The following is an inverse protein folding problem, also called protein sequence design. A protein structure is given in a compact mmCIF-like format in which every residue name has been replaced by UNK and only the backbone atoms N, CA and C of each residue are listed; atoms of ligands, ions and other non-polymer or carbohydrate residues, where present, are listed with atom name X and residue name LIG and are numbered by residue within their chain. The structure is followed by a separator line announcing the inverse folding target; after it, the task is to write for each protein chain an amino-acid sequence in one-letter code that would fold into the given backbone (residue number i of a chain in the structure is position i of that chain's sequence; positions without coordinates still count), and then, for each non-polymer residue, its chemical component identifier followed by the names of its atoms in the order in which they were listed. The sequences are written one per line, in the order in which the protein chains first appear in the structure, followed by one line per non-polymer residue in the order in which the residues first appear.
data_IF_707636872032
#
_entry.id   IF_707636872032
#
_cell.length_a   1.000
_cell.length_b   1.000
_cell.length_c   1.000
_cell.angle_alpha   90.00
_cell.angle_beta   90.00
_cell.angle_gamma   90.00
#
_symmetry.space_group_name_H-M   'P 1'
#
loop_
_entity.id
_entity.type
_entity.pdbx_description
1 polymer ?
#
# COMPACT_ATOMS: atom_id res chain seq x y z
N UNK A 1 3.18 13.04 14.83
CA UNK A 1 1.52 12.82 15.36
C UNK A 1 1.37 11.95 16.09
N UNK A 2 0.33 12.48 17.51
CA UNK A 2 0.48 11.45 18.44
C UNK A 2 -0.92 10.94 18.46
N UNK A 3 -1.68 11.13 17.62
CA UNK A 3 -3.27 10.32 17.85
C UNK A 3 -3.00 8.95 16.69
N UNK A 4 -1.93 8.75 15.23
CA UNK A 4 -2.39 7.58 14.43
C UNK A 4 -2.25 6.26 14.88
N UNK A 5 -3.55 5.68 14.93
CA UNK A 5 -3.48 4.41 15.43
C UNK A 5 -3.32 3.34 14.10
N UNK A 6 -3.68 3.56 12.79
CA UNK A 6 -3.79 2.87 11.90
C UNK A 6 -3.21 3.51 10.71
N UNK A 7 -2.53 2.60 9.97
CA UNK A 7 -1.30 3.25 8.78
C UNK A 7 -1.97 2.35 7.74
N UNK A 8 -2.28 2.55 6.02
CA UNK A 8 -2.12 1.98 5.31
C UNK A 8 -0.95 2.99 4.04
N UNK A 9 -0.30 1.80 3.34
CA UNK A 9 0.45 2.20 2.33
C UNK A 9 0.86 1.42 1.53
N UNK A 10 -0.15 1.69 0.60
CA UNK A 10 0.22 0.60 -0.42
C UNK A 10 0.92 0.78 -1.60
N UNK A 11 2.05 -0.27 -1.88
CA UNK A 11 2.92 -0.06 -3.30
C UNK A 11 3.83 1.33 -3.40
N UNK A 12 3.78 1.85 -2.12
CA UNK A 12 4.71 2.91 -1.81
C UNK A 12 6.17 2.96 -1.37
N UNK A 13 7.16 3.72 -2.23
CA UNK A 13 8.66 3.03 -2.12
C UNK A 13 9.26 3.59 -1.11
N UNK A 14 8.85 3.63 0.01
CA UNK A 14 8.73 3.55 1.29
C UNK A 14 10.33 2.68 1.66
N UNK A 15 11.51 3.28 2.55
CA UNK A 15 12.74 2.69 3.06
C UNK A 15 12.30 2.52 4.34
N UNK A 16 13.36 1.83 4.34
CA UNK A 16 13.86 0.85 6.05
C UNK A 16 13.71 2.27 7.14
N UNK A 17 14.36 3.63 6.53
CA UNK A 17 14.87 4.54 7.17
C UNK A 17 12.80 5.32 6.90
N UNK A 18 12.53 5.70 6.51
CA UNK A 18 11.06 5.75 6.17
C UNK A 18 10.21 5.14 7.35
N UNK A 19 10.48 3.55 7.32
CA UNK A 19 9.93 2.73 8.13
C UNK A 19 9.86 3.04 9.83
N UNK A 20 10.94 3.39 9.41
CA UNK A 20 11.91 3.87 11.08
C UNK A 20 11.68 4.90 11.80
N UNK A 21 11.21 5.50 10.92
CA UNK A 21 10.73 7.33 11.26
C UNK A 21 8.99 7.15 11.39
N UNK A 22 8.39 6.23 10.36
CA UNK A 22 6.74 5.71 11.23
C UNK A 22 6.71 5.28 12.68
N UNK A 23 7.69 4.14 12.77
CA UNK A 23 7.79 3.68 14.28
C UNK A 23 7.98 4.05 15.04
N UNK A 24 8.85 5.31 15.23
CA UNK A 24 9.15 6.49 16.18
C UNK A 24 8.07 7.47 16.24
N UNK A 25 8.04 8.01 15.10
CA UNK A 25 7.14 9.26 14.86
C UNK A 25 5.31 9.27 15.33
N UNK A 26 5.29 7.82 15.39
CA UNK A 26 3.34 7.53 15.66
C UNK A 26 3.74 6.62 16.93
N UNK A 27 3.78 7.02 18.42
CA UNK A 27 4.00 6.37 19.26
C UNK A 27 2.90 5.21 19.56
N UNK A 28 1.57 5.50 19.27
CA UNK A 28 0.16 4.92 19.33
C UNK A 28 -0.62 3.87 18.38
N UNK A 29 0.72 4.10 17.66
CA UNK A 29 0.37 3.32 15.89
C UNK A 29 -0.04 1.78 16.55
N UNK A 30 -0.97 1.08 16.35
CA UNK A 30 -1.42 -0.37 16.20
C UNK A 30 -1.30 -0.91 15.05
N UNK A 31 -1.88 -0.71 14.02
CA UNK A 31 -2.07 -1.40 12.54
C UNK A 31 -1.39 -0.83 11.68
N UNK A 32 -0.42 -1.39 10.70
CA UNK A 32 0.24 -0.88 9.93
C UNK A 32 -0.13 -1.88 8.45
N UNK A 33 -0.41 -1.29 7.62
CA UNK A 33 -0.25 -1.82 6.12
C UNK A 33 0.58 -1.52 5.40
N UNK A 34 1.50 -2.59 4.82
CA UNK A 34 2.52 -1.76 3.98
C UNK A 34 2.84 -2.48 2.72
N UNK A 35 1.90 -3.44 2.07
CA UNK A 35 1.91 -4.28 1.32
C UNK A 35 2.81 -3.84 -0.10
N UNK A 36 2.73 -4.18 -1.49
CA UNK A 36 3.70 -3.70 -2.32
C UNK A 36 5.05 -2.55 -1.80
N UNK A 37 5.11 -2.63 -0.73
CA UNK A 37 6.22 -1.45 -0.05
C UNK A 37 7.49 -2.66 -0.50
N UNK A 38 8.06 -2.61 -1.50
CA UNK A 38 9.71 -3.54 -1.38
C UNK A 38 10.93 -3.09 -1.48
N UNK A 39 10.95 -1.57 -1.12
CA UNK A 39 12.51 -1.54 -0.80
C UNK A 39 12.07 -1.24 0.82
N UNK A 40 11.87 -1.78 1.46
CA UNK A 40 11.77 -2.09 2.64
C UNK A 40 11.92 -3.71 3.26
N UNK A 41 13.40 -4.01 3.79
CA UNK A 41 13.93 -4.88 4.51
C UNK A 41 13.52 -5.43 5.52
N UNK A 42 12.76 -6.64 5.72
CA UNK A 42 11.80 -6.36 7.50
C UNK A 42 12.93 -7.83 8.48
N UNK A 43 13.92 -8.13 7.80
CA UNK A 43 14.90 -8.81 8.26
C UNK A 43 15.55 -7.94 9.48
N UNK A 44 16.10 -8.93 10.57
CA UNK A 44 16.68 -8.46 11.60
C UNK A 44 16.05 -7.36 12.33
N UNK A 45 16.18 -6.63 12.67
CA UNK A 45 15.95 -5.75 13.99
C UNK A 45 14.88 -5.21 13.98
N UNK A 46 14.10 -4.77 12.55
CA UNK A 46 13.26 -3.75 12.19
C UNK A 46 11.81 -5.16 11.78
N UNK A 47 12.02 -5.94 11.69
CA UNK A 47 10.81 -6.90 11.62
C UNK A 47 10.64 -6.94 12.72
N UNK A 48 11.96 -7.09 14.07
CA UNK A 48 11.15 -7.28 15.14
C UNK A 48 10.56 -6.29 15.84
N UNK A 49 11.14 -5.43 15.98
CA UNK A 49 10.33 -4.29 16.36
C UNK A 49 8.88 -3.66 16.00
N UNK A 50 8.59 -4.40 14.65
CA UNK A 50 7.54 -4.62 14.25
C UNK A 50 6.20 -5.22 14.89
N UNK A 51 6.81 -6.60 14.87
CA UNK A 51 6.55 -7.69 16.19
C UNK A 51 5.36 -6.83 17.46
N UNK A 52 6.74 -6.46 18.00
CA UNK A 52 6.59 -5.78 19.28
C UNK A 52 5.67 -4.64 19.72
N UNK A 53 5.71 -3.88 18.50
CA UNK A 53 4.89 -2.59 18.49
C UNK A 53 3.47 -2.83 17.83
N UNK A 54 3.35 -3.24 17.19
CA UNK A 54 2.32 -3.52 16.12
C UNK A 54 1.04 -4.72 16.07
N UNK A 55 -0.12 -4.51 16.39
CA UNK A 55 -0.87 -5.53 16.64
C UNK A 55 -1.03 -6.00 15.52
N UNK A 56 -1.65 -5.03 14.70
CA UNK A 56 -1.73 -5.98 12.90
C UNK A 56 -1.10 -5.36 11.57
N UNK A 57 -0.52 -6.01 11.42
CA UNK A 57 0.76 -5.74 11.01
C UNK A 57 0.86 -6.75 9.18
N UNK A 58 0.60 -5.97 8.06
CA UNK A 58 0.25 -6.35 6.52
C UNK A 58 1.62 -6.21 6.09
N UNK A 59 2.49 -7.61 5.41
CA UNK A 59 3.93 -7.43 4.92
C UNK A 59 3.53 -7.22 3.50
N UNK A 60 4.79 -6.26 3.02
CA UNK A 60 5.05 -6.34 1.56
C UNK A 60 4.40 -7.02 0.68
N UNK A 61 4.79 -8.13 1.07
CA UNK A 61 4.63 -9.69 0.04
C UNK A 61 3.06 -10.41 0.43
N UNK A 62 2.05 -10.10 1.59
CA UNK A 62 1.02 -10.10 1.72
C UNK A 62 0.09 -10.05 0.50
N UNK A 63 -0.96 -11.48 0.47
CA UNK A 63 -1.87 -11.03 -0.67
C UNK A 63 -3.35 -9.80 -0.14
N UNK A 64 -3.25 -9.21 -1.54
CA UNK A 64 -4.17 -8.07 -1.44
C UNK A 64 -5.74 -8.33 -1.23
N UNK A 65 -5.82 -9.85 -1.65
CA UNK A 65 -7.17 -10.17 -1.53
C UNK A 65 -8.52 -9.66 -0.76
N UNK A 66 -7.84 -9.27 0.43
CA UNK A 66 -8.78 -8.37 1.91
C UNK A 66 -8.79 -7.27 1.05
N UNK A 67 -7.84 -6.03 0.52
CA UNK A 67 -8.27 -4.75 0.23
C UNK A 67 -9.10 -4.90 -0.57
N UNK A 68 -10.31 -3.99 -0.18
CA UNK A 68 -11.46 -3.62 -0.65
C UNK A 68 -10.91 -2.20 -1.75
N UNK A 69 -11.08 -2.29 -2.64
CA UNK A 69 -10.48 -1.17 -3.18
C UNK A 69 -11.75 -0.79 -4.00
N UNK A 70 -12.45 0.59 -3.14
CA UNK A 70 -13.13 1.67 -3.91
C UNK A 70 -12.81 1.85 -4.98
N UNK A 71 -12.84 0.98 -6.01
CA UNK A 71 -12.65 1.64 -7.62
C UNK A 71 -13.45 2.58 -7.80
N UNK A 72 -14.05 3.12 -6.79
CA UNK A 72 -15.48 4.06 -6.74
C UNK A 72 -14.67 5.61 -6.69
N UNK A 73 -13.54 5.90 -6.11
CA UNK A 73 -12.73 7.01 -5.80
C UNK A 73 -12.06 7.63 -7.47
N UNK A 74 -12.52 7.11 -8.58
CA UNK A 74 -11.85 7.35 -9.91
C UNK A 74 -12.55 8.31 -10.64
N UNK A 75 -14.00 8.24 -10.19
CA UNK A 75 -15.04 9.25 -11.05
C UNK A 75 -14.07 10.88 -10.23
N UNK A 76 -13.28 11.34 -10.89
CA UNK A 76 -13.48 12.66 -10.80
C UNK A 76 -14.74 13.12 -11.85
N UNK A 77 -16.21 13.10 -11.39
CA UNK A 77 -17.07 13.73 -11.78
C UNK A 77 -16.61 15.58 -12.48
N UNK A 78 -16.21 15.49 -13.93
CA UNK A 78 -16.26 16.41 -14.90
C UNK A 78 -15.77 16.11 -15.74
N UNK A 79 -16.85 16.12 -17.04
CA UNK A 79 -16.75 16.44 -18.34
C UNK A 79 -18.12 15.69 -18.77
N UNK A 80 -19.10 16.07 -19.27
CA UNK A 80 -19.70 16.04 -20.35
C UNK A 80 -20.62 14.92 -20.64
N UNK A 81 -21.72 14.84 -21.25
CA UNK A 81 -22.31 14.49 -21.98
C UNK A 81 -22.21 13.60 -23.26
N UNK A 82 -21.61 12.13 -23.51
CA UNK A 82 -21.81 11.47 -24.58
C UNK A 82 -21.24 9.91 -24.01
N UNK A 83 -21.75 9.59 -23.25
CA UNK A 83 -22.01 8.41 -22.45
C UNK A 83 -22.10 6.68 -24.09
N UNK A 84 -21.03 6.61 -24.32
CA UNK A 84 -21.13 5.14 -24.57
C UNK A 84 -20.18 4.64 -23.71
N UNK A 85 -21.05 3.93 -23.05
CA UNK A 85 -20.63 2.85 -22.22
C UNK A 85 -19.06 1.38 -23.13
N UNK A 86 -18.80 1.42 -23.31
CA UNK A 86 -17.74 0.47 -23.97
C UNK A 86 -17.44 -0.36 -22.96
N UNK A 87 -18.29 -1.63 -23.14
CA UNK A 87 -17.76 -3.31 -21.81
C UNK A 87 -17.63 -4.07 -22.08
N UNK A 88 -15.89 -3.13 -22.29
CA UNK A 88 -14.10 -3.32 -22.51
C UNK A 88 -13.45 -2.56 -21.48
N UNK A 89 -13.42 -2.53 -20.89
CA UNK A 89 -13.26 -2.34 -19.74
C UNK A 89 -12.42 -3.60 -19.50
N UNK A 90 -11.42 -3.89 -20.09
CA UNK A 90 -10.76 -5.63 -20.14
C UNK A 90 -10.30 -5.35 -18.67
N UNK A 91 -10.05 -6.50 -18.01
CA UNK A 91 -9.55 -6.94 -16.53
C UNK A 91 -8.18 -6.12 -16.78
N UNK A 92 -8.10 -4.99 -16.25
CA UNK A 92 -6.80 -4.32 -15.65
C UNK A 92 -6.23 -5.56 -14.82
N UNK A 93 -5.73 -6.53 -15.19
CA UNK A 93 -4.95 -7.55 -14.42
C UNK A 93 -3.77 -6.27 -13.78
N UNK A 94 -3.79 -6.25 -12.30
CA UNK A 94 -2.68 -5.56 -11.29
C UNK A 94 -1.17 -5.83 -11.65
N UNK A 95 -1.04 -6.55 -12.48
CA UNK A 95 0.19 -6.78 -13.32
C UNK A 95 1.06 -5.92 -14.72
N UNK A 96 -0.11 -5.56 -14.68
CA UNK A 96 0.76 -4.12 -15.90
C UNK A 96 1.35 -3.13 -15.33
N UNK A 97 1.15 -2.62 -14.28
CA UNK A 97 2.23 -1.61 -13.88
C UNK A 97 3.22 -2.11 -13.15
N UNK A 98 3.50 -3.19 -12.72
CA UNK A 98 4.81 -4.21 -12.00
C UNK A 98 5.39 -4.39 -13.15
N UNK A 99 5.14 -4.81 -14.46
CA UNK A 99 5.87 -5.05 -15.51
C UNK A 99 6.68 -4.30 -16.17
N UNK A 100 6.41 -3.07 -15.74
CA UNK A 100 7.24 -1.66 -16.26
C UNK A 100 8.27 -1.62 -15.23
N UNK A 101 8.63 -2.31 -14.11
CA UNK A 101 9.66 -2.02 -13.30
C UNK A 101 10.20 -3.15 -13.29
N UNK A 102 10.10 -4.66 -13.70
CA UNK A 102 10.35 -5.79 -13.53
C UNK A 102 11.55 -5.73 -15.34
N UNK A 103 11.47 -5.09 -15.81
CA UNK A 103 12.18 -4.67 -17.75
C UNK A 103 13.40 -3.87 -17.49
N UNK A 104 13.70 -3.81 -16.02
CA UNK A 104 15.09 -2.64 -15.93
C UNK A 104 15.98 -3.34 -14.95
N UNK A 105 16.19 -4.50 -14.95
CA UNK A 105 17.18 -5.10 -14.67
C UNK A 105 18.31 -6.09 -16.03
#
# INVERSE_FOLDING_TARGET
MPGLHHLQLLGNNMTNEGLQAILYGCPLLESLDIQKCLDVDLSGELGKRITQKIKNFKRPDDSMEDCKWNTEIFYCDEYDEDYYPSSEISNFSYGDYFGYWLNLA
#
